data_IF_385583919184
#
_entry.id   IF_385583919184
#
_cell.length_a   1.000
_cell.length_b   1.000
_cell.length_c   1.000
_cell.angle_alpha   90.00
_cell.angle_beta   90.00
_cell.angle_gamma   90.00
#
_symmetry.space_group_name_H-M   'P 1'
#
loop_
_entity.id
_entity.type
_entity.pdbx_description
1 polymer ?
#
# COMPACT_ATOMS: atom_id res chain seq x y z
N UNK A 1 -27.90 -54.97 7.28
CA UNK A 1 -26.64 -54.02 8.50
C UNK A 1 -25.86 -53.23 7.97
N UNK A 2 -26.46 -52.41 7.18
CA UNK A 2 -25.43 -50.91 6.36
C UNK A 2 -26.36 -49.60 6.30
N UNK A 3 -25.78 -49.35 7.79
CA UNK A 3 -25.92 -48.00 8.23
C UNK A 3 -25.41 -47.13 9.08
N UNK A 4 -24.01 -46.79 9.26
CA UNK A 4 -23.56 -45.83 10.22
C UNK A 4 -22.09 -45.14 8.73
N UNK A 5 -22.75 -45.30 7.95
CA UNK A 5 -21.67 -44.39 6.96
C UNK A 5 -22.44 -43.04 6.58
N UNK A 6 -22.54 -41.84 7.91
CA UNK A 6 -22.62 -41.06 7.91
C UNK A 6 -21.93 -39.76 8.53
N UNK A 7 -21.05 -38.71 7.96
CA UNK A 7 -20.99 -37.85 9.28
C UNK A 7 -19.60 -37.56 10.10
N UNK A 8 -18.71 -37.96 9.69
CA UNK A 8 -17.52 -37.88 10.52
C UNK A 8 -16.19 -37.03 9.27
N UNK A 9 -16.86 -35.61 9.50
CA UNK A 9 -15.92 -35.00 8.10
C UNK A 9 -16.60 -34.07 7.84
N UNK A 10 -16.79 -32.85 9.07
CA UNK A 10 -16.94 -31.33 9.18
C UNK A 10 -17.03 -30.88 10.55
N UNK A 11 -15.68 -30.60 10.74
CA UNK A 11 -15.27 -29.73 12.07
C UNK A 11 -14.33 -29.86 12.42
N UNK A 12 -13.30 -29.52 11.45
CA UNK A 12 -11.73 -29.16 12.11
C UNK A 12 -12.26 -27.50 12.16
N UNK A 13 -12.63 -26.71 12.63
CA UNK A 13 -12.55 -25.46 13.03
C UNK A 13 -10.83 -25.55 13.39
N UNK A 14 -10.76 -24.36 12.30
CA UNK A 14 -9.43 -23.53 11.96
C UNK A 14 -8.85 -23.01 13.20
N UNK A 15 -8.44 -23.29 14.71
CA UNK A 15 -7.33 -22.26 14.98
C UNK A 15 -6.70 -21.26 14.10
N UNK A 16 -7.78 -20.01 14.04
CA UNK A 16 -6.76 -19.00 13.72
C UNK A 16 -4.94 -18.97 13.72
N UNK A 17 -4.38 -18.49 13.49
CA UNK A 17 -3.00 -18.67 13.62
C UNK A 17 -2.98 -16.57 13.85
N UNK A 18 -3.27 -16.69 15.53
CA UNK A 18 -2.67 -15.17 15.63
C UNK A 18 -1.56 -14.65 15.94
N UNK A 19 -0.70 -14.18 15.55
CA UNK A 19 0.27 -13.09 15.55
C UNK A 19 -0.01 -11.91 16.05
N UNK A 20 1.29 -11.50 17.04
CA UNK A 20 1.54 -10.14 17.37
C UNK A 20 1.59 -9.29 16.33
N UNK A 21 1.55 -8.22 16.40
CA UNK A 21 1.98 -6.68 15.68
C UNK A 21 3.34 -6.74 15.67
N UNK A 22 4.06 -6.52 14.93
CA UNK A 22 5.49 -5.64 14.47
C UNK A 22 5.42 -4.57 15.02
N UNK A 23 6.45 -3.99 16.12
CA UNK A 23 6.14 -2.78 16.18
C UNK A 23 6.27 -1.49 15.52
N UNK A 24 5.27 -0.31 15.59
CA UNK A 24 5.68 0.75 14.45
C UNK A 24 6.76 1.70 14.39
N UNK A 25 7.53 1.19 12.98
CA UNK A 25 8.28 2.02 12.56
C UNK A 25 8.65 3.40 12.30
N UNK A 26 9.85 4.02 12.02
CA UNK A 26 9.96 5.51 12.09
C UNK A 26 9.83 6.16 10.40
N UNK A 27 8.76 6.53 10.82
CA UNK A 27 8.04 7.46 9.48
C UNK A 27 9.19 8.33 8.70
N UNK A 28 9.88 9.15 9.48
CA UNK A 28 11.11 9.79 9.02
C UNK A 28 12.16 9.03 7.89
N UNK A 29 12.43 7.87 8.50
CA UNK A 29 13.00 6.79 7.72
C UNK A 29 12.90 6.20 7.05
N UNK A 30 11.16 6.12 6.58
CA UNK A 30 10.87 5.84 5.52
C UNK A 30 10.43 6.56 4.45
N UNK A 31 10.44 8.28 4.38
CA UNK A 31 10.78 9.04 3.85
C UNK A 31 11.94 9.10 3.50
N UNK A 32 12.95 9.58 3.91
CA UNK A 32 14.49 9.38 3.69
C UNK A 32 14.55 8.38 2.37
N UNK A 33 14.39 6.86 2.88
CA UNK A 33 14.45 6.08 1.70
C UNK A 33 13.41 6.18 0.88
N UNK A 34 12.71 6.64 0.92
CA UNK A 34 11.69 7.14 -0.18
C UNK A 34 12.24 7.83 -1.13
N UNK A 35 13.00 8.83 -0.54
CA UNK A 35 14.02 9.96 -1.50
C UNK A 35 14.67 9.53 -2.10
N UNK A 36 15.96 9.06 -1.44
CA UNK A 36 16.77 8.23 -2.07
C UNK A 36 16.50 7.64 -3.51
N UNK A 37 15.41 6.21 -2.96
CA UNK A 37 14.99 5.73 -4.19
C UNK A 37 14.55 6.60 -5.05
N UNK A 38 14.15 8.04 -5.41
CA UNK A 38 13.44 8.47 -6.61
C UNK A 38 14.67 9.51 -6.47
N UNK A 39 15.37 9.30 -5.94
CA UNK A 39 16.79 10.34 -6.54
C UNK A 39 17.57 8.97 -7.51
N UNK A 40 17.64 7.65 -6.95
CA UNK A 40 18.15 6.71 -7.89
C UNK A 40 17.35 6.29 -8.84
N UNK A 41 16.36 6.98 -9.40
CA UNK A 41 15.26 6.22 -10.16
C UNK A 41 15.40 7.70 -11.45
N UNK A 42 15.58 8.86 -10.38
CA UNK A 42 15.87 10.02 -11.61
C UNK A 42 17.32 9.87 -12.00
N UNK A 43 18.45 9.40 -11.86
CA UNK A 43 19.70 9.17 -11.92
C UNK A 43 19.75 8.14 -13.23
N UNK A 44 19.02 6.60 -12.96
CA UNK A 44 18.66 6.00 -14.27
C UNK A 44 18.24 6.36 -15.06
N UNK A 45 16.54 7.46 -15.15
CA UNK A 45 16.41 8.55 -16.46
C UNK A 45 17.38 9.49 -16.80
N UNK A 46 17.82 9.79 -16.16
CA UNK A 46 19.69 10.97 -16.50
C UNK A 46 19.99 9.80 -17.53
N UNK A 47 20.93 8.98 -16.97
CA UNK A 47 21.55 7.57 -17.72
C UNK A 47 20.96 7.53 -19.21
N UNK A 48 19.26 7.25 -19.54
CA UNK A 48 18.74 6.89 -20.44
C UNK A 48 18.96 7.92 -21.29
N UNK A 49 18.55 8.96 -20.94
CA UNK A 49 18.97 10.10 -21.65
C UNK A 49 20.66 10.72 -21.88
N UNK A 50 21.40 10.48 -21.06
CA UNK A 50 22.62 10.52 -22.35
C UNK A 50 22.90 9.11 -23.22
N UNK A 51 22.55 8.35 -22.37
CA UNK A 51 22.76 7.63 -23.91
C UNK A 51 21.76 7.27 -25.12
N UNK A 52 20.48 7.89 -24.83
CA UNK A 52 19.86 8.57 -25.87
C UNK A 52 20.78 9.83 -26.63
N UNK A 53 21.60 10.21 -26.00
CA UNK A 53 22.16 12.05 -26.83
C UNK A 53 23.77 11.41 -27.60
N UNK A 54 24.14 10.04 -27.34
CA UNK A 54 25.28 9.12 -27.20
C UNK A 54 26.51 9.76 -26.18
N UNK A 55 25.92 10.72 -25.96
CA UNK A 55 27.43 10.90 -24.74
C UNK A 55 27.70 9.76 -23.40
N UNK A 56 27.27 8.72 -23.66
CA UNK A 56 27.91 7.11 -23.16
C UNK A 56 27.18 6.15 -24.11
N UNK A 57 28.34 5.61 -24.22
CA UNK A 57 27.86 4.28 -25.01
C UNK A 57 28.44 2.89 -24.51
N UNK A 58 27.41 2.18 -24.28
CA UNK A 58 27.67 0.74 -23.79
C UNK A 58 27.82 -0.23 -24.62
N UNK A 59 29.05 -0.48 -24.70
CA UNK A 59 29.71 -1.93 -26.03
C UNK A 59 29.30 -3.15 -25.81
N UNK A 60 28.44 -3.63 -24.92
CA UNK A 60 28.22 -4.87 -24.67
C UNK A 60 26.39 -4.94 -25.11
N UNK A 61 26.06 -3.70 -24.96
CA UNK A 61 24.61 -3.82 -25.49
C UNK A 61 24.22 -2.92 -26.07
N UNK A 62 22.86 -3.59 -27.54
CA UNK A 62 22.45 -2.57 -28.59
C UNK A 62 21.42 -1.45 -26.96
N UNK A 63 21.38 -0.40 -27.91
CA UNK A 63 20.88 0.86 -27.36
C UNK A 63 19.24 0.46 -26.82
N UNK A 64 18.38 0.10 -27.92
CA UNK A 64 17.52 -0.24 -27.12
C UNK A 64 17.11 -1.38 -25.83
N UNK A 65 17.81 -1.89 -25.64
CA UNK A 65 17.95 -3.36 -24.61
C UNK A 65 18.20 -2.07 -23.16
N UNK A 66 19.44 -0.97 -23.66
CA UNK A 66 20.18 -0.10 -21.92
C UNK A 66 18.99 0.49 -22.16
N UNK A 67 17.85 1.14 -22.98
CA UNK A 67 17.01 1.84 -22.89
C UNK A 67 15.75 1.19 -21.51
N UNK A 68 15.43 0.61 -21.77
CA UNK A 68 14.50 -0.49 -21.41
C UNK A 68 15.30 -1.35 -20.01
N UNK A 69 16.17 -1.83 -20.09
CA UNK A 69 17.16 -1.77 -18.69
C UNK A 69 16.62 -0.51 -18.02
N UNK A 70 17.10 0.58 -18.28
CA UNK A 70 16.62 1.77 -17.05
C UNK A 70 15.26 2.30 -17.30
N UNK A 71 14.58 1.91 -17.72
CA UNK A 71 13.58 2.54 -17.59
C UNK A 71 12.15 1.60 -16.61
N UNK A 72 13.24 -0.13 -16.79
CA UNK A 72 13.03 -0.89 -15.85
C UNK A 72 13.15 -0.59 -14.77
N UNK A 73 14.92 -0.22 -14.24
CA UNK A 73 15.15 0.00 -12.79
C UNK A 73 14.61 1.49 -12.35
N UNK A 74 14.08 2.21 -13.57
CA UNK A 74 13.93 3.41 -12.77
C UNK A 74 12.26 3.31 -12.00
N UNK A 75 11.42 2.13 -12.92
CA UNK A 75 10.16 1.62 -12.02
C UNK A 75 10.46 1.15 -11.01
N UNK A 76 10.67 0.46 -10.85
CA UNK A 76 11.70 -0.05 -9.50
C UNK A 76 11.33 0.46 -8.42
N UNK A 77 12.56 1.15 -8.48
CA UNK A 77 12.84 2.18 -7.77
C UNK A 77 11.75 3.50 -7.38
N UNK A 78 10.96 3.58 -8.35
CA UNK A 78 9.85 4.33 -7.86
C UNK A 78 9.12 3.94 -7.35
N UNK A 79 8.48 2.77 -7.88
CA UNK A 79 7.34 1.88 -7.08
C UNK A 79 7.83 2.09 -5.77
N UNK A 80 8.86 1.10 -5.29
CA UNK A 80 9.27 1.20 -4.00
C UNK A 80 9.21 1.84 -3.11
N UNK A 81 9.99 2.73 -3.74
CA UNK A 81 10.11 4.33 -3.40
C UNK A 81 8.62 5.09 -2.71
N UNK A 82 7.39 4.98 -3.94
CA UNK A 82 6.56 5.40 -3.50
C UNK A 82 5.60 4.21 -2.00
N UNK A 83 5.78 3.01 -2.43
CA UNK A 83 5.57 2.12 -0.80
C UNK A 83 6.41 2.74 0.46
N UNK A 84 7.08 2.95 0.79
CA UNK A 84 8.00 3.35 1.69
C UNK A 84 6.71 4.93 2.19
N UNK A 85 6.62 5.86 1.08
CA UNK A 85 6.14 6.77 1.27
C UNK A 85 4.75 6.58 1.73
N UNK A 86 3.89 5.71 1.17
CA UNK A 86 2.64 5.33 1.93
C UNK A 86 2.40 5.34 3.03
N UNK A 87 3.78 3.75 3.21
CA UNK A 87 3.69 3.52 5.06
C UNK A 87 4.24 4.63 5.42
N UNK A 88 4.98 5.35 5.62
CA UNK A 88 5.37 6.61 5.94
C UNK A 88 4.44 7.73 6.78
N UNK A 89 3.36 7.59 5.81
CA UNK A 89 2.14 8.24 5.69
C UNK A 89 0.96 7.93 6.64
N UNK A 90 0.87 6.65 6.38
CA UNK A 90 -0.13 5.81 7.54
C UNK A 90 0.67 5.78 9.03
N UNK A 91 2.11 5.76 8.87
CA UNK A 91 2.81 6.13 10.17
C UNK A 91 2.29 7.77 10.43
N UNK A 92 2.76 8.34 10.22
CA UNK A 92 3.11 9.86 10.40
C UNK A 92 2.03 10.92 9.49
N UNK A 93 0.69 10.34 9.43
CA UNK A 93 -0.56 11.00 8.32
C UNK A 93 -0.28 12.90 8.48
N UNK A 94 -0.86 13.44 7.08
CA UNK A 94 -0.60 14.48 7.05
C UNK A 94 -2.42 15.19 7.98
N UNK A 95 -2.69 16.61 7.80
CA UNK A 95 -3.56 16.85 8.76
C UNK A 95 -4.75 17.52 7.74
N UNK A 96 -6.19 17.38 7.80
CA UNK A 96 -6.88 17.45 6.95
C UNK A 96 -7.03 18.78 6.99
N UNK A 97 -6.75 20.09 7.95
CA UNK A 97 -7.13 21.07 8.42
C UNK A 97 -6.14 21.87 7.65
N UNK A 98 -4.94 21.28 6.41
CA UNK A 98 -4.46 21.37 5.53
C UNK A 98 -4.33 21.21 4.48
N UNK A 99 -5.91 21.20 3.62
CA UNK A 99 -6.03 20.23 2.45
C UNK A 99 -4.76 19.87 1.16
N UNK A 100 -4.14 21.07 0.97
CA UNK A 100 -3.11 20.89 0.15
C UNK A 100 -2.25 20.08 0.34
N UNK A 101 -1.79 20.49 1.79
CA UNK A 101 -0.23 19.22 2.34
C UNK A 101 -0.70 17.80 2.27
N UNK A 102 -2.50 17.39 2.49
CA UNK A 102 -2.43 16.52 2.72
C UNK A 102 -2.68 16.02 1.29
N UNK A 103 -3.51 16.63 0.31
CA UNK A 103 -2.94 15.85 -1.08
C UNK A 103 -2.29 15.78 -1.36
N UNK A 104 -1.36 17.07 -1.44
CA UNK A 104 0.51 16.69 -1.94
C UNK A 104 1.24 15.71 -0.88
N UNK A 105 0.79 14.91 0.29
CA UNK A 105 1.34 14.02 0.93
C UNK A 105 0.94 12.75 0.42
N UNK A 106 -0.23 12.94 -0.04
CA UNK A 106 -0.78 11.26 -0.25
C UNK A 106 -0.40 11.13 -1.96
N UNK A 107 -0.31 12.28 -2.73
CA UNK A 107 -0.25 12.04 -3.97
C UNK A 107 1.50 12.07 -4.58
N UNK A 108 2.46 12.14 -3.34
CA UNK A 108 3.93 12.61 -3.60
C UNK A 108 4.38 11.80 -4.94
N UNK A 109 3.88 9.91 -4.52
CA UNK A 109 4.85 9.39 -5.67
C UNK A 109 3.95 8.89 -6.63
N UNK A 110 2.78 9.71 -7.22
CA UNK A 110 2.13 9.87 -8.60
C UNK A 110 2.94 11.22 -9.13
N UNK A 111 3.11 12.35 -8.31
CA UNK A 111 3.99 13.38 -9.21
C UNK A 111 5.48 12.97 -9.63
N UNK A 112 5.99 12.12 -8.50
CA UNK A 112 7.34 11.70 -9.12
C UNK A 112 7.58 10.57 -10.40
N UNK A 113 6.38 10.15 -10.39
CA UNK A 113 6.15 9.03 -11.75
C UNK A 113 6.24 9.82 -12.75
N UNK A 114 5.19 11.02 -12.74
CA UNK A 114 5.01 11.96 -13.66
C UNK A 114 6.22 12.72 -14.12
N UNK A 115 7.39 13.16 -12.99
CA UNK A 115 8.41 13.38 -13.53
C UNK A 115 9.86 12.69 -13.77
N UNK A 116 9.80 11.40 -13.54
CA UNK A 116 10.62 10.69 -14.41
C UNK A 116 9.98 9.86 -15.50
N UNK A 117 9.05 10.27 -15.42
CA UNK A 117 8.52 9.77 -17.23
C UNK A 117 8.24 10.42 -18.01
N UNK A 118 7.61 11.22 -17.95
CA UNK A 118 6.77 12.87 -18.97
C UNK A 118 7.69 13.13 -19.72
N UNK A 119 9.23 13.54 -19.07
CA UNK A 119 10.43 14.35 -19.99
C UNK A 119 11.00 13.46 -20.60
N UNK A 120 10.85 12.35 -20.19
CA UNK A 120 11.61 11.30 -20.97
C UNK A 120 10.98 10.81 -22.30
N UNK A 121 9.37 10.59 -22.19
CA UNK A 121 8.84 9.97 -23.18
C UNK A 121 8.91 11.04 -24.26
N UNK A 122 8.32 12.55 -23.82
CA UNK A 122 8.77 13.89 -24.80
C UNK A 122 10.18 14.12 -25.47
N UNK A 123 10.93 13.39 -24.69
CA UNK A 123 12.31 13.23 -25.60
C UNK A 123 12.33 12.20 -26.26
N UNK A 124 12.61 11.08 -26.13
CA UNK A 124 12.01 10.21 -26.85
C UNK A 124 11.23 10.25 -28.07
N UNK A 125 10.09 10.89 -27.91
CA UNK A 125 9.54 11.26 -29.44
C UNK A 125 9.69 12.48 -30.07
N UNK A 126 10.38 13.14 -29.56
CA UNK A 126 11.19 14.61 -29.95
C UNK A 126 12.84 14.51 -30.97
N UNK A 127 13.41 13.26 -30.52
CA UNK A 127 14.67 12.06 -31.36
C UNK A 127 14.61 12.18 -32.28
N UNK A 128 15.58 13.12 -33.14
CA UNK A 128 15.56 12.48 -34.60
C UNK A 128 16.60 11.50 -35.10
N UNK A 129 17.32 11.33 -33.99
CA UNK A 129 18.71 10.26 -34.70
C UNK A 129 18.29 8.94 -34.42
N UNK A 130 17.20 8.53 -33.57
CA UNK A 130 16.69 7.39 -32.70
C UNK A 130 15.88 6.38 -34.59
N UNK A 131 16.66 5.32 -34.69
CA UNK A 131 15.91 4.59 -35.74
C UNK A 131 14.38 4.38 -35.38
N UNK A 132 13.41 4.55 -36.52
CA UNK A 132 11.97 4.36 -35.99
C UNK A 132 11.63 3.02 -34.81
N UNK A 133 11.75 2.03 -35.38
CA UNK A 133 11.19 0.96 -33.96
C UNK A 133 11.98 0.85 -32.38
N UNK A 134 13.34 1.22 -32.41
CA UNK A 134 13.57 1.70 -31.17
C UNK A 134 13.21 2.58 -30.54
N UNK A 135 12.60 3.80 -30.86
CA UNK A 135 11.73 5.20 -30.38
C UNK A 135 10.20 4.20 -30.33
N UNK A 136 9.88 3.75 -31.12
CA UNK A 136 8.28 3.36 -30.83
C UNK A 136 8.35 2.46 -29.28
N UNK A 137 9.35 1.35 -29.76
CA UNK A 137 9.14 0.86 -28.35
C UNK A 137 9.60 1.32 -27.10
N UNK A 138 10.96 1.85 -27.15
CA UNK A 138 10.99 2.55 -25.53
C UNK A 138 10.00 3.76 -25.27
N UNK A 139 9.04 4.67 -26.08
CA UNK A 139 8.10 5.14 -26.16
C UNK A 139 7.00 4.78 -25.33
N UNK A 140 6.81 3.30 -26.30
CA UNK A 140 5.28 2.62 -25.33
C UNK A 140 6.10 1.84 -24.00
N UNK A 141 7.81 2.08 -23.83
CA UNK A 141 7.47 1.09 -22.18
C UNK A 141 7.51 2.10 -21.44
N UNK A 142 8.33 3.30 -21.77
CA UNK A 142 7.99 4.27 -20.63
C UNK A 142 6.90 4.82 -20.69
N UNK A 143 6.04 4.72 -21.37
CA UNK A 143 4.42 5.22 -21.10
C UNK A 143 3.29 4.00 -20.66
N UNK A 144 3.83 2.81 -20.93
CA UNK A 144 3.28 1.87 -19.75
C UNK A 144 4.05 1.53 -18.08
N UNK A 145 5.16 2.05 -18.13
CA UNK A 145 5.71 2.00 -16.47
C UNK A 145 5.19 3.76 -16.06
N UNK A 146 4.82 4.85 -16.78
CA UNK A 146 4.40 5.81 -16.10
C UNK A 146 2.75 5.16 -15.72
N UNK A 147 2.17 4.65 -16.78
CA UNK A 147 0.78 3.99 -15.77
C UNK A 147 0.76 3.22 -14.74
N UNK A 148 1.58 1.99 -15.02
CA UNK A 148 1.79 1.34 -13.97
C UNK A 148 2.81 2.14 -12.84
N UNK A 149 3.62 2.89 -12.51
CA UNK A 149 4.59 3.55 -11.42
C UNK A 149 3.24 4.32 -10.97
N UNK A 150 1.93 5.27 -12.07
CA UNK A 150 1.15 6.29 -11.45
C UNK A 150 -0.06 5.24 -10.59
N UNK A 151 -0.45 4.31 -11.29
CA UNK A 151 -1.34 3.50 -10.42
C UNK A 151 -0.78 2.95 -8.98
N UNK A 152 0.55 2.44 -9.40
CA UNK A 152 1.31 1.71 -7.70
C UNK A 152 1.08 2.90 -6.60
N UNK A 153 1.86 4.23 -7.16
CA UNK A 153 2.09 4.94 -6.55
C UNK A 153 0.86 5.72 -5.35
N UNK A 154 -0.37 5.67 -5.79
CA UNK A 154 -1.91 6.48 -5.39
C UNK A 154 -1.87 5.74 -4.15
N UNK A 155 -2.26 6.53 -2.59
CA UNK A 155 -2.90 5.91 -2.04
C UNK A 155 -4.54 6.00 -1.55
N UNK A 156 -4.70 4.59 -2.16
CA UNK A 156 -6.64 4.33 -2.19
C UNK A 156 -7.44 4.75 -0.82
N UNK A 157 -6.81 4.37 0.42
CA UNK A 157 -7.14 4.76 1.48
C UNK A 157 -5.93 5.58 2.56
N UNK A 158 -5.87 6.73 1.78
CA UNK A 158 -5.56 7.78 2.79
C UNK A 158 -6.26 8.09 4.24
N UNK A 159 -5.52 8.25 5.38
CA UNK A 159 -5.99 8.64 6.50
C UNK A 159 -5.50 9.69 7.02
N UNK A 160 -5.95 10.81 7.59
CA UNK A 160 -5.35 12.15 8.48
C UNK A 160 -5.23 11.76 9.64
N UNK A 161 -4.61 12.81 10.29
CA UNK A 161 -4.03 12.76 11.23
C UNK A 161 -4.95 12.79 12.37
N UNK A 162 -6.45 13.46 12.22
CA UNK A 162 -7.38 13.25 12.63
C UNK A 162 -8.09 12.20 13.14
N UNK A 163 -8.21 11.71 11.88
CA UNK A 163 -9.28 10.46 11.99
C UNK A 163 -8.19 9.43 12.80
N UNK A 164 -6.89 9.19 12.76
CA UNK A 164 -5.93 8.44 13.39
C UNK A 164 -5.94 8.28 14.60
N UNK A 165 -6.10 9.84 15.31
CA UNK A 165 -6.27 10.49 16.19
C UNK A 165 -7.79 10.05 17.05
N UNK A 166 -8.67 9.91 16.20
CA UNK A 166 -10.18 9.66 16.62
C UNK A 166 -10.17 8.08 17.05
N UNK A 167 -9.39 7.42 16.00
CA UNK A 167 -9.34 5.73 16.00
C UNK A 167 -8.88 5.40 17.23
N UNK A 168 -7.63 6.06 18.00
CA UNK A 168 -6.90 5.60 18.83
C UNK A 168 -7.62 5.97 20.22
N UNK A 169 -8.38 7.18 20.22
CA UNK A 169 -8.70 7.52 21.55
C UNK A 169 -10.37 5.95 21.55
N UNK A 170 -10.80 6.40 20.75
CA UNK A 170 -12.30 5.28 20.14
C UNK A 170 -11.97 3.95 20.80
N UNK A 171 -10.52 3.27 20.55
CA UNK A 171 -10.18 2.28 21.09
C UNK A 171 -9.09 1.96 21.80
N UNK A 172 -9.17 2.99 22.81
CA UNK A 172 -7.71 3.01 23.73
C UNK A 172 -7.88 1.80 24.79
N UNK A 173 -6.79 1.06 24.71
CA UNK A 173 -6.60 0.24 25.65
C UNK A 173 -6.98 -1.59 24.95
N UNK A 174 -8.11 -1.53 23.46
CA UNK A 174 -8.78 -2.78 22.86
C UNK A 174 -7.75 -2.86 21.95
N UNK A 175 -7.24 -4.32 22.06
CA UNK A 175 -6.64 -4.58 21.06
C UNK A 175 -7.42 -4.98 19.93
N UNK A 176 -6.59 -4.50 18.86
CA UNK A 176 -7.89 -5.10 17.15
C UNK A 176 -6.47 -5.97 16.57
N UNK A 177 -7.63 -6.77 15.76
CA UNK A 177 -7.18 -7.93 14.91
C UNK A 177 -7.45 -7.55 13.25
N UNK A 178 -6.61 -7.69 12.68
CA UNK A 178 -6.32 -7.51 10.91
C UNK A 178 -5.77 -8.95 10.13
N UNK A 179 -6.49 -9.18 8.65
CA UNK A 179 -6.21 -10.04 8.42
C UNK A 179 -4.96 -9.76 6.93
N UNK A 180 -3.90 -10.64 6.75
CA UNK A 180 -3.06 -9.84 6.30
C UNK A 180 -3.22 -9.35 4.64
N UNK A 181 -4.04 -9.64 3.98
CA UNK A 181 -4.25 -9.05 2.74
C UNK A 181 -5.86 -8.11 2.85
N UNK A 182 -6.60 -7.94 4.31
CA UNK A 182 -7.41 -7.20 4.68
C UNK A 182 -6.95 -5.58 4.56
N UNK A 183 -7.99 -4.84 4.31
CA UNK A 183 -8.32 -3.18 4.32
C UNK A 183 -8.78 -2.75 5.39
N UNK A 184 -9.15 -3.86 6.41
CA UNK A 184 -10.16 -2.84 7.40
C UNK A 184 -9.11 -3.84 8.63
N UNK A 185 -9.60 -2.76 9.87
CA UNK A 185 -9.56 -3.89 11.44
C UNK A 185 -10.63 -3.92 12.13
N UNK A 186 -10.62 -4.93 12.89
CA UNK A 186 -11.95 -5.74 13.77
C UNK A 186 -11.61 -5.72 14.90
N UNK A 187 -12.24 -5.35 15.98
CA UNK A 187 -12.06 -5.22 17.56
C UNK A 187 -12.38 -6.67 18.12
N UNK A 188 -13.01 -7.24 17.30
CA UNK A 188 -13.71 -9.21 17.95
C UNK A 188 -12.87 -10.08 16.66
N UNK A 189 -12.49 -11.60 17.16
CA UNK A 189 -12.33 -12.41 16.74
C UNK A 189 -13.42 -13.19 16.95
N UNK A 190 -12.91 -14.51 16.26
CA UNK A 190 -13.31 -16.35 16.65
C UNK A 190 -12.34 -16.25 17.44
N UNK A 191 -12.06 -16.83 18.66
CA UNK A 191 -11.17 -17.28 19.52
C UNK A 191 -11.90 -18.31 20.34
N UNK A 192 -11.72 -19.88 20.34
CA UNK A 192 -12.47 -21.21 20.57
C UNK A 192 -11.85 -21.50 21.84
N UNK A 193 -10.16 -21.19 21.59
CA UNK A 193 -9.54 -21.38 22.24
C UNK A 193 -8.75 -20.56 23.68
N UNK A 194 -8.78 -19.14 23.59
CA UNK A 194 -8.89 -18.52 25.12
C UNK A 194 -10.50 -17.99 25.15
N UNK A 195 -10.51 -18.77 26.23
CA UNK A 195 -12.15 -18.87 27.63
C UNK A 195 -12.34 -17.41 27.95
N UNK A 196 -11.72 -16.21 27.11
CA UNK A 196 -12.54 -15.09 27.60
C UNK A 196 -13.16 -14.59 25.81
N UNK A 197 -14.51 -14.92 26.26
CA UNK A 197 -15.46 -14.33 25.32
C UNK A 197 -15.61 -12.74 25.61
N UNK A 198 -15.44 -12.06 24.91
CA UNK A 198 -15.82 -10.63 25.20
C UNK A 198 -17.75 -11.12 25.62
N UNK A 199 -17.61 -10.59 26.77
CA UNK A 199 -19.12 -10.85 27.65
C UNK A 199 -20.67 -11.06 26.77
N UNK A 200 -20.67 -9.66 25.76
CA UNK A 200 -21.29 -10.54 24.59
C UNK A 200 -21.04 -11.20 22.80
N UNK A 201 -20.11 -12.25 23.22
CA UNK A 201 -19.95 -13.73 22.43
C UNK A 201 -20.49 -13.04 21.02
N UNK A 202 -20.07 -12.39 20.29
CA UNK A 202 -20.22 -12.74 18.67
C UNK A 202 -19.24 -12.24 17.64
N UNK A 203 -19.00 -13.40 17.31
CA UNK A 203 -17.41 -13.23 16.72
C UNK A 203 -18.15 -12.47 15.29
N UNK A 204 -16.86 -11.36 14.67
CA UNK A 204 -16.59 -10.60 13.12
C UNK A 204 -17.17 -11.76 12.38
N UNK A 205 -17.98 -12.22 11.64
CA UNK A 205 -18.10 -12.54 10.55
C UNK A 205 -17.15 -12.61 9.43
N UNK A 206 -16.61 -11.41 9.06
CA UNK A 206 -15.51 -11.60 8.14
C UNK A 206 -14.39 -12.18 8.33
N UNK A 207 -14.20 -12.32 9.49
CA UNK A 207 -12.93 -12.89 9.88
C UNK A 207 -13.32 -14.34 9.64
N UNK A 208 -14.04 -15.42 9.71
CA UNK A 208 -14.57 -16.45 9.50
C UNK A 208 -13.71 -17.36 8.60
N UNK A 209 -13.17 -16.22 6.99
CA UNK A 209 -12.61 -16.96 6.47
C UNK A 209 -10.69 -16.44 5.98
N UNK A 210 -10.91 -16.88 7.44
CA UNK A 210 -9.16 -16.21 7.60
C UNK A 210 -8.30 -17.13 8.38
N UNK A 211 -7.37 -17.81 7.70
CA UNK A 211 -6.26 -18.60 8.92
C UNK A 211 -5.14 -17.84 9.38
N UNK A 212 -5.05 -17.14 9.66
CA UNK A 212 -3.96 -16.16 9.41
C UNK A 212 -4.60 -14.79 10.20
N UNK A 213 -4.24 -14.04 11.53
CA UNK A 213 -4.89 -13.08 11.81
C UNK A 213 -3.52 -12.27 12.22
N UNK A 214 -3.41 -10.94 12.62
CA UNK A 214 -2.51 -10.71 13.12
C UNK A 214 -3.39 -9.08 14.19
N UNK A 215 -3.29 -9.60 15.58
CA UNK A 215 -3.23 -8.46 17.04
C UNK A 215 -2.50 -7.93 17.20
N UNK A 216 -2.86 -6.52 17.66
CA UNK A 216 -1.72 -5.24 17.89
C UNK A 216 -2.68 -4.05 18.87
N UNK A 217 -2.40 -2.67 18.55
CA UNK A 217 -2.92 -1.78 18.32
C UNK A 217 -3.48 -1.09 17.37
N UNK A 218 -4.68 -0.24 17.51
CA UNK A 218 -5.51 0.45 16.07
C UNK A 218 -3.96 1.28 15.54
N UNK A 219 -2.56 1.54 16.18
CA UNK A 219 -1.95 2.48 15.20
C UNK A 219 -0.96 1.33 14.79
N UNK A 220 -0.90 0.38 15.23
CA UNK A 220 0.04 -1.24 14.46
C UNK A 220 -0.79 -1.25 13.06
N UNK A 221 -2.36 -1.38 13.44
CA UNK A 221 -2.62 -1.68 12.56
C UNK A 221 -2.98 -1.16 11.13
N UNK A 222 -3.15 0.71 11.96
CA UNK A 222 -2.92 1.96 10.41
C UNK A 222 -2.02 1.64 9.70
N UNK A 223 -0.88 1.68 10.55
CA UNK A 223 0.53 1.65 10.01
C UNK A 223 1.06 0.27 9.27
N UNK A 224 0.42 -0.56 9.13
CA UNK A 224 -0.17 -1.83 8.30
C UNK A 224 -0.97 -1.64 7.51
N UNK A 225 -1.22 -0.54 6.82
CA UNK A 225 -1.80 -0.24 6.09
C UNK A 225 -3.88 -0.16 6.09
N UNK A 226 -4.39 -0.82 7.29
CA UNK A 226 -5.19 -1.21 7.79
C UNK A 226 -6.01 0.15 8.08
N UNK A 227 -6.41 1.20 7.47
CA UNK A 227 -6.90 2.59 7.59
C UNK A 227 -8.68 2.66 7.93
N UNK A 228 -9.46 1.28 7.82
CA UNK A 228 -10.87 1.67 8.32
C UNK A 228 -11.11 0.34 9.28
N UNK A 229 -12.19 0.78 10.46
CA UNK A 229 -12.73 0.14 11.04
C UNK A 229 -13.97 -0.26 10.52
N UNK A 230 -13.94 -2.18 10.43
CA UNK A 230 -15.03 -2.95 10.13
C UNK A 230 -16.24 -2.35 10.88
N UNK A 231 -17.04 -1.99 9.66
CA UNK A 231 -18.76 -1.14 9.93
C UNK A 231 -19.37 -2.62 10.59
N UNK A 232 -19.45 -3.25 10.54
CA UNK A 232 -19.68 -4.59 11.70
C UNK A 232 -19.51 -4.50 12.64
N UNK A 233 -18.13 -4.80 13.20
CA UNK A 233 -17.65 -4.24 14.68
C UNK A 233 -18.17 -2.90 15.26
N UNK A 234 -18.14 -2.07 14.44
CA UNK A 234 -18.11 -0.19 14.81
C UNK A 234 -19.83 -0.60 14.90
N UNK A 235 -20.64 -0.82 14.34
CA UNK A 235 -22.27 -1.34 14.97
C UNK A 235 -22.27 -2.00 16.26
N UNK A 236 -21.39 -2.90 16.31
CA UNK A 236 -21.66 -4.21 17.09
C UNK A 236 -21.24 -3.41 19.01
N UNK A 237 -20.40 -2.67 18.57
CA UNK A 237 -19.45 -2.76 20.15
C UNK A 237 -20.37 -0.71 19.84
N UNK A 238 -21.00 -0.41 18.96
CA UNK A 238 -21.48 0.98 19.55
C UNK A 238 -20.39 2.16 19.60
N UNK A 239 -19.21 1.60 18.64
CA UNK A 239 -18.33 2.63 18.71
C UNK A 239 -18.52 3.80 17.46
N UNK A 240 -19.14 4.93 18.12
CA UNK A 240 -19.43 5.99 17.69
C UNK A 240 -18.38 7.52 18.16
N UNK A 241 -17.82 7.60 17.44
CA UNK A 241 -16.81 8.95 17.41
C UNK A 241 -16.67 9.43 16.35
N UNK A 242 -16.82 10.64 16.18
CA UNK A 242 -16.87 12.31 15.36
C UNK A 242 -15.44 11.96 14.20
N UNK A 243 -15.18 11.50 12.97
CA UNK A 243 -13.99 10.97 12.51
C UNK A 243 -13.12 9.95 12.43
N UNK A 244 -14.00 8.81 12.85
CA UNK A 244 -13.55 7.22 12.50
C UNK A 244 -13.70 6.98 11.35
N UNK A 245 -12.56 6.63 10.65
CA UNK A 245 -13.17 5.91 9.24
C UNK A 245 -13.71 4.64 9.23
N UNK A 246 -15.04 4.56 8.46
CA UNK A 246 -15.53 3.09 8.69
C UNK A 246 -15.45 2.33 7.30
N UNK A 247 -15.62 1.04 6.53
CA UNK A 247 -15.75 0.55 5.60
C UNK A 247 -17.17 0.48 4.89
N UNK A 248 -17.97 1.02 6.33
CA UNK A 248 -19.33 1.17 5.02
C UNK A 248 -19.50 2.12 4.26
N UNK A 249 -20.39 2.14 3.11
CA UNK A 249 -20.13 2.15 1.86
C UNK A 249 -20.68 3.70 1.68
N UNK A 250 -19.98 4.52 2.02
CA UNK A 250 -20.23 5.74 2.10
C UNK A 250 -18.56 6.66 1.34
N UNK A 251 -18.00 6.33 0.37
CA UNK A 251 -17.05 7.35 -0.12
C UNK A 251 -18.18 7.15 -1.62
N UNK A 252 -18.84 8.21 -2.31
CA UNK A 252 -19.08 8.66 -3.68
C UNK A 252 -18.06 8.47 -4.52
#
# INVERSE_FOLDING_TARGET
>A
MAERKKIESASENTVSNIQNAKPVGNATGYRVGAIILWVLALVCEVLAILLLFGKINITFMNTLVCLIVFIVLDLIFLIIGSQLWKKANHIKPASKKNPTKFWLWNNMGLIVAVLCFCPLIILLLTNKDLDKKTKTIAVVAAAVALLIGGAASIDYNPISAEEKEAAQVALEGTAVYWTPYGKVYHTHVIDEVMGHTTEDGKDCPYLNRSDSLTRGTVEEAIAAGKTKLCSYCQRHDHIEGEGIKTDDVSEP
#
